data_IF_721904300788
#
_entry.id   IF_721904300788
#
_cell.length_a   1.000
_cell.length_b   1.000
_cell.length_c   1.000
_cell.angle_alpha   90.00
_cell.angle_beta   90.00
_cell.angle_gamma   90.00
#
_symmetry.space_group_name_H-M   'P 1'
#
loop_
_entity.id
_entity.type
_entity.pdbx_description
1 polymer ?
#
# COMPACT_ATOMS: atom_id res chain seq x y z
N UNK A 1 -64.21 25.89 21.17
CA UNK A 1 -62.67 26.42 21.68
C UNK A 1 -62.04 24.63 21.86
N UNK A 2 -62.32 23.88 20.86
CA UNK A 2 -61.69 22.26 21.05
C UNK A 2 -60.53 22.28 19.51
N UNK A 3 -60.31 22.99 18.77
CA UNK A 3 -59.55 22.74 17.76
C UNK A 3 -58.03 22.71 17.98
N UNK A 4 -57.45 23.50 18.73
CA UNK A 4 -55.92 24.34 19.00
C UNK A 4 -55.19 23.70 19.92
N UNK A 5 -55.13 22.39 20.10
CA UNK A 5 -54.43 21.42 20.93
C UNK A 5 -53.96 20.50 20.51
N UNK A 6 -54.49 19.91 18.90
CA UNK A 6 -54.45 18.68 18.38
C UNK A 6 -52.77 19.14 17.18
N UNK A 7 -52.46 19.96 17.27
CA UNK A 7 -51.08 21.04 16.05
C UNK A 7 -49.97 21.11 16.41
N UNK A 8 -49.74 20.45 17.80
CA UNK A 8 -48.72 20.83 18.76
C UNK A 8 -47.98 19.94 19.25
N UNK A 9 -48.66 18.48 19.07
CA UNK A 9 -47.81 16.60 19.12
C UNK A 9 -47.48 16.26 18.30
N UNK A 10 -47.80 16.70 17.14
CA UNK A 10 -47.49 16.56 15.73
C UNK A 10 -45.87 16.58 15.52
N UNK A 11 -45.58 17.78 15.69
CA UNK A 11 -44.30 18.14 15.37
C UNK A 11 -43.11 17.73 16.87
N UNK A 12 -43.22 17.20 17.84
CA UNK A 12 -41.99 16.25 18.79
C UNK A 12 -41.82 15.40 18.08
N UNK A 13 -42.23 14.75 17.03
CA UNK A 13 -41.55 13.03 16.76
C UNK A 13 -41.46 13.02 15.78
N UNK A 14 -40.85 14.25 15.25
CA UNK A 14 -39.90 13.98 13.89
C UNK A 14 -38.49 14.28 13.93
N UNK A 15 -38.27 14.82 15.28
CA UNK A 15 -36.84 15.45 15.10
C UNK A 15 -35.55 14.18 15.99
N UNK A 16 -36.28 13.61 15.96
CA UNK A 16 -35.21 12.06 16.91
C UNK A 16 -34.75 11.23 15.86
N UNK A 17 -34.65 11.50 14.38
CA UNK A 17 -34.24 10.36 13.43
C UNK A 17 -33.39 10.67 12.46
N UNK A 18 -32.78 12.34 13.01
CA UNK A 18 -31.17 12.35 12.35
C UNK A 18 -30.17 12.88 13.38
N UNK A 19 -30.13 11.93 14.27
CA UNK A 19 -28.58 11.97 14.88
C UNK A 19 -27.75 11.62 13.60
N UNK A 20 -26.49 12.32 13.56
CA UNK A 20 -25.80 11.72 12.37
C UNK A 20 -25.13 10.55 13.04
N UNK A 21 -25.15 9.53 13.06
CA UNK A 21 -24.14 8.52 13.52
C UNK A 21 -22.81 8.73 13.24
N UNK A 22 -22.49 9.67 14.29
CA UNK A 22 -20.74 9.63 14.21
C UNK A 22 -20.35 8.61 14.55
N UNK A 23 -19.66 8.50 13.27
CA UNK A 23 -19.12 7.54 13.10
C UNK A 23 -17.51 7.69 13.72
N UNK A 24 -17.71 6.67 15.17
CA UNK A 24 -16.68 6.70 15.68
C UNK A 24 -15.71 6.59 15.25
N UNK A 25 -14.64 7.50 14.96
CA UNK A 25 -13.60 7.60 14.46
C UNK A 25 -12.69 6.09 15.37
N UNK A 26 -12.12 5.28 14.16
CA UNK A 26 -11.44 4.11 15.02
C UNK A 26 -10.15 4.65 15.81
N UNK A 27 -10.08 4.00 16.42
CA UNK A 27 -8.92 4.24 17.50
C UNK A 27 -7.80 4.13 16.79
N UNK A 28 -6.89 5.21 17.13
CA UNK A 28 -5.30 5.05 16.91
C UNK A 28 -4.54 3.97 16.71
N UNK A 29 -2.64 3.40 16.22
CA UNK A 29 -2.67 2.26 16.79
C UNK A 29 -1.87 2.28 17.76
N UNK A 30 -2.20 2.61 18.52
CA UNK A 30 -0.87 3.24 20.08
C UNK A 30 -2.38 2.43 20.86
N UNK A 31 -3.61 2.65 20.60
CA UNK A 31 -4.48 2.84 22.03
C UNK A 31 -5.51 1.16 21.29
N UNK A 32 -5.42 0.75 19.77
CA UNK A 32 -5.87 -0.20 19.22
C UNK A 32 -4.78 -0.74 18.51
N UNK A 33 -3.68 -1.43 18.75
CA UNK A 33 -2.96 -2.56 17.65
C UNK A 33 -3.32 -3.41 16.78
N UNK A 34 -4.28 -3.99 17.48
CA UNK A 34 -4.77 -5.21 16.92
C UNK A 34 -5.80 -4.90 15.83
N UNK A 35 -5.78 -3.37 16.06
CA UNK A 35 -7.27 -2.92 14.89
C UNK A 35 -6.63 -2.46 13.58
N UNK A 36 -5.40 -2.41 13.40
CA UNK A 36 -4.23 -2.29 12.05
C UNK A 36 -3.22 -3.27 11.60
N UNK A 37 -3.45 -3.56 10.55
CA UNK A 37 -2.47 -3.75 9.44
C UNK A 37 -1.30 -3.07 9.01
N UNK A 38 -0.54 -3.52 8.21
CA UNK A 38 0.60 -2.55 7.17
C UNK A 38 0.32 -3.57 6.32
N UNK A 39 0.34 -2.72 4.83
CA UNK A 39 0.88 -2.91 3.25
C UNK A 39 2.11 -2.72 3.15
N UNK A 40 3.44 -3.81 3.47
CA UNK A 40 4.53 -3.33 2.68
C UNK A 40 4.15 -3.59 1.20
N UNK A 41 4.24 -2.17 0.31
CA UNK A 41 4.65 -2.58 -1.01
C UNK A 41 5.94 -2.05 -1.56
N UNK A 42 6.03 -2.72 -2.91
CA UNK A 42 6.86 -2.83 -3.91
C UNK A 42 6.26 -2.62 -5.00
N UNK A 43 6.77 -1.73 -5.95
CA UNK A 43 6.32 -1.59 -7.39
C UNK A 43 6.80 -1.18 -8.55
N UNK A 44 7.49 -2.26 -9.56
CA UNK A 44 8.31 -2.23 -10.84
C UNK A 44 7.61 -1.39 -11.87
N UNK A 45 8.32 -0.98 -12.46
CA UNK A 45 7.38 0.50 -13.29
C UNK A 45 7.76 0.49 -14.84
N UNK A 46 7.28 0.78 -15.98
CA UNK A 46 8.38 0.99 -17.09
C UNK A 46 8.94 2.49 -17.34
N UNK A 47 8.87 3.30 -15.65
CA UNK A 47 9.84 4.78 -16.07
C UNK A 47 9.17 5.52 -14.49
N UNK A 48 9.60 6.48 -14.40
CA UNK A 48 9.85 6.87 -12.83
C UNK A 48 8.49 8.25 -12.90
N UNK A 49 7.97 8.22 -14.22
CA UNK A 49 6.56 9.18 -14.24
C UNK A 49 5.26 8.98 -14.30
N UNK A 50 4.43 8.48 -13.83
CA UNK A 50 3.17 7.82 -13.59
C UNK A 50 2.15 8.49 -14.66
N UNK A 51 2.75 9.74 -14.84
CA UNK A 51 1.74 10.14 -16.20
C UNK A 51 2.09 9.69 -17.38
N UNK A 52 3.13 8.86 -17.38
CA UNK A 52 3.38 8.81 -18.63
C UNK A 52 4.02 6.87 -18.80
N UNK A 53 3.97 6.47 -17.70
CA UNK A 53 4.69 5.33 -17.33
C UNK A 53 3.62 4.30 -16.70
N UNK A 54 4.05 3.15 -16.46
CA UNK A 54 3.05 2.00 -15.82
C UNK A 54 3.46 1.17 -14.94
N UNK A 55 2.62 0.42 -14.01
CA UNK A 55 2.93 -0.06 -13.89
C UNK A 55 3.29 -1.75 -14.16
N UNK A 56 4.59 -2.49 -13.99
CA UNK A 56 4.58 -3.94 -14.43
C UNK A 56 4.20 -4.73 -13.77
N UNK A 57 4.68 -5.16 -12.44
CA UNK A 57 4.54 -5.88 -11.20
C UNK A 57 4.28 -4.65 -9.70
N UNK A 58 3.33 -5.57 -9.16
CA UNK A 58 3.35 -5.06 -7.53
C UNK A 58 3.82 -6.74 -6.65
N UNK A 59 4.38 -6.36 -5.47
CA UNK A 59 4.56 -7.30 -4.43
C UNK A 59 3.94 -6.52 -3.29
N UNK A 60 2.67 -7.57 -2.65
CA UNK A 60 2.06 -6.62 -1.37
C UNK A 60 2.71 -7.85 -0.32
N UNK A 61 2.91 -7.56 1.12
CA UNK A 61 3.26 -8.42 2.26
C UNK A 61 2.24 -7.56 3.13
N UNK A 62 1.76 -8.11 3.58
CA UNK A 62 0.81 -7.99 5.09
C UNK A 62 1.29 -8.84 6.01
N UNK A 63 1.64 -7.33 7.32
CA UNK A 63 1.99 -7.65 8.57
C UNK A 63 1.03 -7.14 9.64
N UNK A 64 1.00 -7.29 10.90
CA UNK A 64 0.56 -7.34 11.73
C UNK A 64 1.98 -5.32 12.24
N UNK A 65 1.59 -5.13 13.41
CA UNK A 65 2.37 -3.88 13.84
C UNK A 65 3.44 -4.36 14.13
N UNK A 66 3.93 -5.91 14.95
CA UNK A 66 5.28 -6.34 14.74
C UNK A 66 6.00 -7.03 13.73
N UNK A 67 5.11 -6.53 12.93
CA UNK A 67 6.07 -7.17 11.19
C UNK A 67 5.93 -8.48 11.39
N UNK A 68 4.78 -9.51 11.80
CA UNK A 68 4.20 -10.29 12.04
C UNK A 68 3.72 -10.64 10.38
N UNK A 69 4.02 -11.55 9.14
CA UNK A 69 3.40 -11.50 8.03
C UNK A 69 2.10 -12.47 8.52
N UNK A 70 1.07 -11.75 7.53
CA UNK A 70 0.18 -12.49 7.66
C UNK A 70 -0.21 -13.24 5.88
N UNK A 71 -0.05 -12.44 5.20
CA UNK A 71 0.12 -12.85 3.80
C UNK A 71 0.64 -12.37 2.76
N UNK A 72 1.07 -12.76 1.56
CA UNK A 72 1.53 -11.71 0.50
C UNK A 72 0.91 -12.23 -0.80
N UNK A 73 1.32 -11.48 -1.68
CA UNK A 73 0.40 -11.19 -3.22
C UNK A 73 1.70 -10.91 -4.26
N UNK A 74 1.85 -11.58 -5.29
CA UNK A 74 2.85 -11.16 -6.24
C UNK A 74 1.89 -10.69 -7.70
N UNK A 75 2.28 -9.95 -8.30
CA UNK A 75 0.98 -9.91 -9.61
C UNK A 75 2.04 -8.97 -10.45
N UNK A 76 2.16 -9.98 -11.40
CA UNK A 76 2.74 -9.17 -13.15
C UNK A 76 1.74 -8.53 -13.79
N UNK A 77 2.20 -7.53 -14.26
CA UNK A 77 0.88 -6.77 -15.16
C UNK A 77 1.63 -6.71 -16.44
N UNK A 78 0.82 -6.65 -17.43
CA UNK A 78 1.38 -6.36 -18.95
C UNK A 78 0.60 -4.95 -19.24
N UNK A 79 1.91 -4.18 -19.01
CA UNK A 79 1.27 -2.85 -19.48
C UNK A 79 0.82 -2.57 -20.93
N UNK A 80 -0.06 -1.37 -21.13
CA UNK A 80 -0.53 -1.13 -22.20
C UNK A 80 0.09 -0.94 -23.49
N UNK A 81 1.02 -0.11 -22.68
CA UNK A 81 1.96 1.00 -23.35
C UNK A 81 3.74 0.19 -23.37
N UNK A 82 3.86 -0.96 -23.61
CA UNK A 82 5.07 -1.42 -23.27
C UNK A 82 6.12 -0.98 -24.00
N UNK A 83 5.88 -0.17 -25.27
CA UNK A 83 7.28 0.58 -25.63
C UNK A 83 7.62 2.01 -25.06
N UNK A 84 7.12 2.05 -24.14
CA UNK A 84 7.22 3.69 -23.08
C UNK A 84 8.28 2.65 -22.01
N UNK A 85 8.90 1.97 -22.11
CA UNK A 85 9.75 1.56 -21.32
C UNK A 85 10.85 2.57 -21.37
N UNK A 86 11.44 3.11 -20.07
CA UNK A 86 12.98 4.23 -20.26
C UNK A 86 14.18 2.62 -19.93
N UNK A 87 14.91 3.08 -20.78
CA UNK A 87 16.20 1.96 -20.51
C UNK A 87 16.63 1.83 -19.57
N UNK A 88 16.81 3.00 -18.44
CA UNK A 88 17.12 2.80 -16.97
C UNK A 88 15.80 2.04 -16.01
N UNK A 89 14.86 2.05 -16.29
CA UNK A 89 13.81 0.84 -15.50
C UNK A 89 14.34 -0.39 -15.70
N UNK A 90 14.52 -0.64 -17.65
CA UNK A 90 14.35 -2.44 -17.64
C UNK A 90 15.64 -2.79 -17.52
N UNK A 91 17.28 -1.51 -17.06
CA UNK A 91 18.29 -2.64 -16.47
C UNK A 91 17.96 -2.63 -15.34
N UNK A 92 17.03 -2.09 -14.25
CA UNK A 92 16.36 -2.10 -12.78
C UNK A 92 15.78 -3.81 -12.89
N UNK A 93 14.82 -3.83 -13.32
CA UNK A 93 13.66 -4.84 -13.31
C UNK A 93 14.04 -5.77 -14.84
N UNK A 94 14.67 -5.67 -15.96
CA UNK A 94 14.82 -6.72 -16.93
C UNK A 94 13.87 -6.75 -17.77
N UNK A 95 12.61 -5.99 -17.59
CA UNK A 95 11.27 -6.13 -18.34
C UNK A 95 11.06 -5.97 -19.68
N UNK A 96 11.03 -7.29 -19.55
CA UNK A 96 10.47 -8.50 -21.49
C UNK A 96 8.76 -8.70 -21.56
N UNK A 97 8.36 -8.26 -22.81
CA UNK A 97 7.48 -8.20 -22.89
C UNK A 97 7.03 -10.07 -22.98
N UNK A 98 7.92 -10.91 -23.75
CA UNK A 98 7.77 -12.48 -23.87
C UNK A 98 7.70 -12.87 -22.92
N UNK A 99 8.65 -12.39 -21.84
CA UNK A 99 8.96 -12.77 -20.36
C UNK A 99 7.75 -12.88 -19.54
N UNK A 100 6.91 -11.79 -19.59
CA UNK A 100 6.38 -11.04 -18.88
C UNK A 100 5.28 -12.05 -19.26
N UNK A 101 4.54 -11.99 -20.63
CA UNK A 101 3.67 -12.87 -21.04
C UNK A 101 3.93 -14.33 -20.72
N UNK A 102 4.98 -14.97 -20.43
CA UNK A 102 4.84 -16.97 -20.30
C UNK A 102 5.34 -16.76 -19.03
N UNK A 103 4.99 -15.62 -18.56
CA UNK A 103 4.87 -15.74 -16.75
C UNK A 103 3.80 -15.20 -16.33
N UNK A 104 2.83 -15.18 -16.59
CA UNK A 104 1.58 -14.94 -16.13
C UNK A 104 1.01 -13.91 -15.69
N UNK A 105 1.70 -12.52 -16.62
CA UNK A 105 1.32 -11.20 -16.45
C UNK A 105 -0.10 -11.38 -17.14
N UNK A 106 -0.81 -10.54 -16.30
CA UNK A 106 -2.50 -10.06 -16.02
C UNK A 106 -2.56 -8.66 -16.82
N UNK A 107 -3.26 -8.28 -17.27
CA UNK A 107 -3.94 -6.71 -17.19
C UNK A 107 -4.15 -5.77 -16.26
N UNK A 108 -4.15 -4.47 -16.60
CA UNK A 108 -4.38 -3.89 -14.98
C UNK A 108 -5.55 -4.40 -14.65
N UNK A 109 -6.57 -4.40 -14.97
CA UNK A 109 -8.17 -4.44 -14.60
C UNK A 109 -8.28 -5.98 -13.67
N UNK A 110 -7.74 -6.80 -14.31
CA UNK A 110 -7.15 -8.08 -13.82
C UNK A 110 -6.34 -8.24 -12.12
N UNK A 111 -5.52 -7.31 -12.85
CA UNK A 111 -4.23 -7.07 -11.64
C UNK A 111 -5.21 -6.39 -10.56
N UNK A 112 -5.95 -4.92 -10.41
CA UNK A 112 -6.37 -4.32 -9.55
C UNK A 112 -7.79 -5.51 -8.80
N UNK A 113 -8.34 -6.61 -9.27
CA UNK A 113 -9.33 -6.97 -8.97
C UNK A 113 -8.48 -8.14 -8.11
N UNK A 114 -7.13 -8.37 -8.37
CA UNK A 114 -6.55 -9.30 -7.19
C UNK A 114 -6.14 -8.77 -6.33
N UNK A 115 -5.38 -7.35 -6.31
CA UNK A 115 -4.78 -6.48 -5.26
C UNK A 115 -6.12 -6.44 -4.10
N UNK A 116 -7.19 -5.94 -4.87
CA UNK A 116 -8.50 -5.34 -4.03
C UNK A 116 -8.74 -6.83 -3.31
N UNK A 117 -9.05 -7.91 -3.73
CA UNK A 117 -9.19 -9.28 -3.14
C UNK A 117 -8.70 -9.49 -2.32
N UNK A 118 -7.57 -9.35 -2.37
CA UNK A 118 -5.97 -9.95 -1.54
C UNK A 118 -6.08 -9.19 -0.05
N UNK A 119 -6.32 -7.69 -0.50
CA UNK A 119 -6.35 -6.20 0.01
C UNK A 119 -7.85 -6.70 1.57
N UNK A 120 -8.72 -7.16 1.06
CA UNK A 120 -9.92 -7.08 1.64
C UNK A 120 -9.67 -8.63 2.97
N UNK A 121 -9.47 -9.65 1.80
CA UNK A 121 -9.00 -11.03 2.78
C UNK A 121 -7.75 -10.83 3.81
N UNK A 122 -6.72 -9.52 3.84
CA UNK A 122 -5.59 -9.99 4.59
C UNK A 122 -6.18 -8.74 5.67
N UNK A 123 -6.98 -7.67 5.27
CA UNK A 123 -6.99 -7.00 6.66
C UNK A 123 -8.28 -6.82 7.12
N UNK A 124 -9.19 -7.85 6.77
CA UNK A 124 -10.58 -7.88 7.60
C UNK A 124 -11.45 -6.55 7.93
N UNK A 125 -11.77 -6.76 8.92
CA UNK A 125 -12.20 -5.46 9.60
C UNK A 125 -11.36 -4.41 9.94
N UNK A 126 -10.15 -4.60 9.83
CA UNK A 126 -8.53 -4.00 10.08
C UNK A 126 -8.53 -2.54 9.32
N UNK A 127 -7.89 -1.84 10.20
CA UNK A 127 -7.38 -0.25 9.02
C UNK A 127 -6.09 -1.02 8.63
N UNK A 128 -5.76 -0.35 7.35
CA UNK A 128 -4.60 -0.80 6.69
C UNK A 128 -3.52 0.77 6.54
N UNK A 129 -2.21 0.23 6.56
CA UNK A 129 -1.02 1.42 6.63
C UNK A 129 -0.11 1.27 5.36
N UNK A 130 -0.24 1.84 4.44
CA UNK A 130 0.96 1.76 3.26
C UNK A 130 1.81 1.94 3.54
N UNK A 131 2.93 1.36 3.54
CA UNK A 131 4.29 1.37 3.73
C UNK A 131 5.02 1.18 2.29
N UNK A 132 6.09 1.82 2.31
CA UNK A 132 7.13 1.34 1.65
C UNK A 132 8.33 2.02 1.08
N UNK A 133 9.52 1.62 0.66
CA UNK A 133 10.81 2.65 0.45
C UNK A 133 11.13 3.56 -0.46
N UNK A 134 10.78 4.28 0.00
CA UNK A 134 10.34 5.68 -1.02
C UNK A 134 8.62 5.90 -1.28
N UNK A 135 8.26 5.48 -0.31
CA UNK A 135 6.97 5.22 -0.63
C UNK A 135 5.85 6.36 -2.01
N UNK A 136 6.77 7.68 -1.53
CA UNK A 136 5.91 8.41 -2.98
C UNK A 136 5.96 7.99 -4.03
N UNK A 137 6.98 7.13 -4.54
CA UNK A 137 7.07 6.46 -5.75
C UNK A 137 5.62 5.41 -5.82
N UNK A 138 5.89 4.33 -5.02
CA UNK A 138 4.89 3.31 -4.92
C UNK A 138 3.81 3.71 -4.88
N UNK A 139 2.98 4.40 -3.78
CA UNK A 139 1.82 5.66 -4.02
C UNK A 139 1.56 5.58 -4.97
N UNK A 140 2.20 7.02 -5.72
CA UNK A 140 2.03 7.63 -6.89
C UNK A 140 1.14 6.26 -8.45
N UNK A 141 1.83 5.48 -8.48
CA UNK A 141 1.85 4.12 -9.07
C UNK A 141 0.24 3.52 -8.68
N UNK A 142 0.38 3.12 -7.68
CA UNK A 142 -0.79 2.35 -7.18
C UNK A 142 -2.23 3.43 -7.21
N UNK A 143 -2.10 4.35 -7.05
CA UNK A 143 -2.77 5.27 -6.90
C UNK A 143 -3.67 5.62 -8.19
N UNK A 144 -2.61 6.19 -9.33
CA UNK A 144 -2.82 5.92 -10.61
C UNK A 144 -3.78 4.67 -11.42
N UNK A 145 -3.35 3.59 -10.98
CA UNK A 145 -3.99 2.35 -11.58
C UNK A 145 -4.64 2.38 -10.48
N UNK A 146 -5.36 2.83 -9.25
CA UNK A 146 -6.77 1.93 -9.12
C UNK A 146 -7.59 3.17 -9.61
N UNK A 147 -7.10 4.56 -9.67
CA UNK A 147 -7.85 5.32 -10.24
C UNK A 147 -8.76 5.57 -11.71
N UNK A 148 -7.66 4.67 -12.54
CA UNK A 148 -8.14 4.12 -13.66
C UNK A 148 -8.97 3.43 -13.80
N UNK A 149 -9.40 2.56 -12.74
CA UNK A 149 -10.28 0.88 -12.59
C UNK A 149 -10.93 1.41 -11.51
N UNK A 150 -11.70 2.66 -11.31
CA UNK A 150 -12.39 3.19 -9.97
C UNK A 150 -12.56 2.70 -8.66
N UNK A 151 -11.13 2.51 -8.66
CA UNK A 151 -11.09 1.89 -6.84
C UNK A 151 -10.30 3.52 -6.52
N UNK A 152 -11.03 3.30 -5.41
CA UNK A 152 -10.95 4.73 -4.58
C UNK A 152 -10.26 4.30 -3.32
N UNK A 153 -8.60 4.94 -3.41
CA UNK A 153 -7.76 4.99 -2.63
C UNK A 153 -8.17 4.90 -0.79
N UNK A 154 -8.88 5.60 -0.53
CA UNK A 154 -9.70 6.04 0.62
C UNK A 154 -10.42 4.53 1.32
N UNK A 155 -11.10 3.78 0.11
CA UNK A 155 -11.96 2.25 0.87
C UNK A 155 -10.96 1.69 1.24
N UNK A 156 -9.47 1.86 0.84
CA UNK A 156 -8.17 0.35 1.11
C UNK A 156 -7.63 0.84 2.54
N UNK A 157 -6.99 1.86 2.21
CA UNK A 157 -5.47 2.37 2.15
C UNK A 157 -6.42 3.54 3.61
N UNK A 158 -5.60 3.57 4.84
CA UNK A 158 -5.37 5.25 5.44
C UNK A 158 -4.51 5.83 5.01
N UNK A 159 -5.36 7.17 5.43
CA UNK A 159 -4.60 8.57 4.61
C UNK A 159 -3.11 9.24 4.95
N UNK A 160 -2.40 8.39 5.98
CA UNK A 160 -1.53 8.34 6.77
C UNK A 160 -0.68 7.63 5.78
N UNK A 161 0.86 7.39 5.44
CA UNK A 161 1.71 6.46 4.86
C UNK A 161 2.80 5.97 5.49
N UNK A 162 3.68 5.29 5.82
CA UNK A 162 4.70 5.20 6.56
C UNK A 162 5.93 4.62 5.40
N UNK A 163 7.41 5.81 5.13
CA UNK A 163 8.58 5.97 4.26
C UNK A 163 9.35 4.99 5.22
N UNK A 164 9.83 4.24 4.47
CA UNK A 164 11.01 3.33 5.33
C UNK A 164 11.92 4.39 5.53
N UNK A 165 12.82 5.13 4.31
CA UNK A 165 13.81 5.95 4.88
C UNK A 165 13.43 7.12 5.36
N UNK A 166 12.43 7.75 6.18
CA UNK A 166 12.29 8.73 6.66
C UNK A 166 12.01 8.09 8.16
N UNK A 167 11.56 6.57 8.25
CA UNK A 167 11.39 5.94 9.94
C UNK A 167 13.04 5.73 10.26
N UNK A 168 13.54 5.65 9.21
CA UNK A 168 15.27 5.06 9.64
C UNK A 168 16.07 6.30 9.68
N UNK A 169 15.93 7.47 9.24
CA UNK A 169 16.41 8.70 9.20
C UNK A 169 15.91 9.53 10.54
N UNK A 170 14.50 9.26 11.35
CA UNK A 170 14.15 9.44 12.44
C UNK A 170 14.81 8.91 13.83
N UNK A 171 15.38 7.42 13.82
CA UNK A 171 16.32 6.75 14.28
C UNK A 171 18.17 6.98 13.97
N UNK A 172 18.42 8.32 13.40
CA UNK A 172 19.67 8.71 13.61
C UNK A 172 20.37 7.01 11.92
N UNK A 173 19.35 7.02 11.47
CA UNK A 173 20.26 6.29 10.31
C UNK A 173 20.07 7.10 8.85
N UNK A 174 21.32 7.61 8.56
CA UNK A 174 20.51 8.58 7.34
C UNK A 174 21.29 8.07 6.04
N UNK A 175 21.35 6.87 5.93
CA UNK A 175 21.15 6.30 4.29
C UNK A 175 19.88 6.50 3.88
N UNK A 176 19.69 6.97 2.78
CA UNK A 176 18.57 6.91 2.29
C UNK A 176 18.68 5.89 0.89
N UNK A 177 19.40 5.43 0.61
CA UNK A 177 19.27 3.89 -0.45
C UNK A 177 19.55 2.63 0.35
N UNK A 178 18.70 1.74 -0.59
CA UNK A 178 18.47 0.47 0.15
C UNK A 178 20.26 -0.98 0.53
N UNK A 179 21.08 -0.31 -0.22
CA UNK A 179 22.03 -0.83 -0.22
C UNK A 179 23.08 -0.67 1.43
N UNK A 180 22.79 0.82 1.20
CA UNK A 180 23.85 1.38 2.63
C UNK A 180 23.15 1.53 4.04
N UNK A 181 21.34 1.21 3.54
CA UNK A 181 20.47 0.95 4.80
C UNK A 181 20.64 -0.12 5.04
N UNK A 182 20.92 -1.54 4.49
CA UNK A 182 21.23 -2.48 4.70
C UNK A 182 22.22 -3.12 5.69
N UNK A 183 23.16 -2.83 5.24
CA UNK A 183 24.53 -2.37 5.43
C UNK A 183 24.29 -2.24 7.39
N UNK A 184 24.01 -0.77 7.04
CA UNK A 184 23.83 -0.50 8.52
C UNK A 184 22.86 -0.74 9.60
N UNK A 185 21.67 -1.75 9.03
CA UNK A 185 21.19 -2.88 9.74
C UNK A 185 21.58 -3.66 9.71
N UNK A 186 22.34 -4.66 9.06
CA UNK A 186 23.10 -5.43 9.41
C UNK A 186 22.02 -6.56 8.72
N UNK A 187 21.47 -6.19 7.98
CA UNK A 187 20.44 -7.17 6.85
C UNK A 187 20.24 -7.75 5.72
N UNK A 188 20.23 -8.46 5.21
CA UNK A 188 20.33 -8.82 3.64
C UNK A 188 19.63 -7.35 2.75
N UNK A 189 20.81 -7.09 1.45
CA UNK A 189 20.19 -6.37 0.66
C UNK A 189 19.17 -6.84 -0.39
N UNK A 190 18.67 -5.91 -1.31
CA UNK A 190 17.60 -6.62 -2.16
C UNK A 190 18.61 -7.13 -3.25
N UNK A 191 18.26 -8.33 -3.99
CA UNK A 191 18.40 -8.28 -5.01
C UNK A 191 18.86 -7.45 -6.61
N UNK A 192 20.14 -7.18 -6.94
CA UNK A 192 20.39 -6.56 -8.25
C UNK A 192 20.73 -7.29 -9.05
N UNK A 193 20.23 -8.69 -9.36
CA UNK A 193 20.07 -9.24 -10.64
C UNK A 193 18.44 -8.91 -11.23
N UNK A 194 18.60 -8.06 -12.41
CA UNK A 194 17.37 -7.61 -13.01
C UNK A 194 15.83 -8.53 -12.96
N UNK A 195 15.79 -9.53 -13.64
CA UNK A 195 15.15 -10.46 -13.87
C UNK A 195 14.52 -10.90 -11.89
N UNK A 196 15.40 -10.76 -11.37
CA UNK A 196 14.49 -10.84 -9.84
C UNK A 196 14.46 -9.81 -9.48
N UNK A 197 14.92 -8.80 -9.43
CA UNK A 197 14.27 -7.12 -8.71
C UNK A 197 13.17 -7.34 -9.48
N UNK A 198 12.33 -7.61 -8.17
CA UNK A 198 10.79 -7.80 -8.69
C UNK A 198 9.88 -6.90 -7.44
N UNK A 199 8.88 -6.38 -7.16
CA UNK A 199 8.04 -5.80 -6.32
C UNK A 199 7.71 -6.67 -5.41
N UNK A 200 8.05 -8.07 -5.42
CA UNK A 200 7.52 -8.76 -4.33
C UNK A 200 9.19 -9.14 -3.32
N UNK A 201 9.93 -9.01 -4.16
CA UNK A 201 11.41 -8.84 -3.55
C UNK A 201 11.53 -7.79 -2.44
N UNK A 202 11.48 -6.66 -3.02
CA UNK A 202 11.77 -5.12 -2.98
C UNK A 202 10.51 -5.12 -1.39
N UNK A 203 9.05 -5.94 -1.51
CA UNK A 203 8.11 -5.62 -0.48
C UNK A 203 8.53 -6.77 0.51
N UNK A 204 9.95 -8.08 0.49
CA UNK A 204 10.18 -8.33 1.72
C UNK A 204 11.52 -8.25 2.20
N UNK A 205 12.17 -6.51 1.50
CA UNK A 205 13.09 -6.13 1.80
C UNK A 205 12.60 -4.94 2.99
N UNK A 206 11.31 -4.14 2.32
CA UNK A 206 10.93 -3.30 3.19
C UNK A 206 10.21 -4.31 4.57
N UNK A 207 9.59 -5.19 4.53
CA UNK A 207 9.65 -6.37 5.70
C UNK A 207 10.33 -6.31 6.74
N UNK A 208 11.72 -6.70 6.08
CA UNK A 208 13.63 -7.06 6.82
C UNK A 208 13.74 -5.49 7.10
N UNK A 209 13.59 -4.30 6.64
CA UNK A 209 14.15 -3.16 7.11
C UNK A 209 13.10 -2.95 7.98
N UNK A 210 11.65 -2.84 8.47
CA UNK A 210 11.12 -2.60 9.14
C UNK A 210 10.93 -3.41 10.87
N UNK A 211 11.64 -4.52 10.52
CA UNK A 211 11.72 -5.30 11.75
C UNK A 211 12.81 -5.00 12.46
N UNK A 212 13.95 -4.85 11.25
CA UNK A 212 15.34 -4.32 11.80
C UNK A 212 14.98 -2.84 13.12
N UNK A 213 14.22 -2.11 12.46
CA UNK A 213 13.84 -0.74 12.89
C UNK A 213 13.19 -0.99 14.48
N UNK A 214 12.18 -1.98 14.24
CA UNK A 214 11.19 -1.99 15.58
C UNK A 214 12.53 -2.19 16.30
N UNK A 215 13.45 -3.23 16.12
CA UNK A 215 14.18 -4.05 16.94
C UNK A 215 15.03 -2.83 17.84
N UNK A 216 15.64 -1.98 16.97
CA UNK A 216 16.55 -0.39 17.67
C UNK A 216 15.46 0.21 18.94
N UNK A 217 14.45 -0.13 18.76
CA UNK A 217 13.41 1.08 19.68
C UNK A 217 14.15 0.98 21.47
N UNK A 218 14.32 1.47 22.12
CA UNK A 218 14.19 1.90 23.28
C UNK A 218 12.87 1.36 23.69
N UNK A 219 13.48 0.42 24.87
CA UNK A 219 12.08 -0.08 25.40
C UNK A 219 11.55 0.59 26.55
#
# INVERSE_FOLDING_TARGET
MLFATMRQILFAVLALAFAPLAHAQAPWPDAAPDQWVMAHVDVETTGLDPARHEMIDIGLIYTDLAGAELGRLYVRIMPDHPERIDEGARRVNGFDVDYWRAHGAVGEAEAVRQIVEFHHRMRGEKRVIFTAFNAGFDLSFTRALFAQHGVSWNDLYFYHILDIPSMAWGQGLTALNATELSRDLGITDETRVAIEHTGITGAAFNVSVYRALLARRPH
#
